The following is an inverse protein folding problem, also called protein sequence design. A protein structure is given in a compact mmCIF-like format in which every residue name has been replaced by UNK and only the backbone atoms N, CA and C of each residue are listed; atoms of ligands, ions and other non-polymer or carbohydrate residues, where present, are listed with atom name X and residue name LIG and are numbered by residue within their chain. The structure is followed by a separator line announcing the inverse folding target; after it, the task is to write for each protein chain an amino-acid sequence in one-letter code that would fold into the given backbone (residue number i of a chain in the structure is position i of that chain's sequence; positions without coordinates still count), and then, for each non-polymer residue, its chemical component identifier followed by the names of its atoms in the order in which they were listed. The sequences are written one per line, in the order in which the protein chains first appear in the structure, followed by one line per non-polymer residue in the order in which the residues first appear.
data_IF_557097934015
#
_entry.id   IF_557097934015
#
_cell.length_a   1.000
_cell.length_b   1.000
_cell.length_c   1.000
_cell.angle_alpha   90.00
_cell.angle_beta   90.00
_cell.angle_gamma   90.00
#
_symmetry.space_group_name_H-M   'P 1'
#
loop_
_entity.id
_entity.type
_entity.pdbx_description
1 polymer ?
#
# COMPACT_ATOMS: atom_id res chain seq x y z
N UNK A 1 -20.52 -4.66 -14.73
CA UNK A 1 -19.62 -3.40 -15.48
C UNK A 1 -18.83 -3.44 -13.89
N UNK A 2 -17.39 -4.19 -14.03
CA UNK A 2 -16.89 -3.80 -12.55
C UNK A 2 -15.89 -2.25 -12.51
N UNK A 3 -16.55 -1.47 -12.17
CA UNK A 3 -15.90 -0.18 -11.89
C UNK A 3 -14.52 -0.25 -11.48
N UNK A 4 -13.66 0.57 -12.06
CA UNK A 4 -12.32 0.15 -12.13
C UNK A 4 -12.21 1.07 -10.41
N UNK A 5 -11.92 0.38 -9.16
CA UNK A 5 -12.31 0.87 -8.05
C UNK A 5 -10.67 1.58 -7.44
N UNK A 6 -10.20 1.79 -8.57
CA UNK A 6 -8.45 2.11 -8.25
C UNK A 6 -8.86 3.79 -8.05
N UNK A 7 -8.20 4.25 -6.56
CA UNK A 7 -8.02 5.81 -6.67
C UNK A 7 -6.32 6.03 -6.54
N UNK A 8 -5.98 7.46 -7.60
CA UNK A 8 -4.35 7.45 -7.69
C UNK A 8 -4.36 7.94 -6.88
N UNK A 9 -3.22 7.46 -5.69
CA UNK A 9 -2.43 8.41 -5.02
C UNK A 9 -2.33 9.57 -5.03
N UNK A 10 -2.67 10.11 -5.55
CA UNK A 10 -2.19 11.70 -6.10
C UNK A 10 -3.72 12.45 -6.09
N UNK A 11 -4.46 11.75 -5.89
CA UNK A 11 -6.19 12.38 -5.70
C UNK A 11 -6.67 12.10 -4.14
N UNK A 12 -5.95 10.93 -4.19
CA UNK A 12 -6.47 10.47 -2.31
C UNK A 12 -5.21 9.47 -1.55
N UNK A 13 -4.83 9.53 -0.56
CA UNK A 13 -4.30 8.44 0.04
C UNK A 13 -5.15 7.31 1.02
N UNK A 14 -5.03 6.23 1.14
CA UNK A 14 -5.67 5.16 2.20
C UNK A 14 -5.18 5.37 3.13
N UNK A 15 -6.27 5.00 4.23
CA UNK A 15 -6.08 4.74 5.66
C UNK A 15 -5.30 4.64 6.43
N UNK A 16 -4.45 5.28 6.94
CA UNK A 16 -3.20 4.66 7.45
C UNK A 16 -3.68 3.57 8.43
N UNK A 17 -2.30 2.28 8.29
CA UNK A 17 -2.31 0.95 8.64
C UNK A 17 -3.57 0.43 8.05
N UNK A 18 -4.35 0.75 7.11
CA UNK A 18 -5.25 -0.18 6.39
C UNK A 18 -4.69 -0.69 4.87
N UNK A 19 -5.16 -2.25 5.71
CA UNK A 19 -4.64 -2.89 4.23
C UNK A 19 -5.13 -2.57 3.01
N UNK A 20 -4.52 -2.35 1.99
CA UNK A 20 -5.03 -1.96 0.45
C UNK A 20 -4.17 -2.70 -0.67
N UNK A 21 -5.18 -2.75 -1.72
CA UNK A 21 -4.13 -3.63 -3.16
C UNK A 21 -3.43 -2.36 -3.65
N UNK A 22 -2.03 -2.45 -4.05
CA UNK A 22 -1.81 -1.14 -4.66
C UNK A 22 -0.96 -1.68 -5.57
N UNK A 23 -1.37 -0.57 -6.84
CA UNK A 23 -0.52 -0.56 -7.98
C UNK A 23 0.48 0.09 -8.59
N UNK A 24 1.42 -0.93 -8.63
CA UNK A 24 2.85 -0.64 -9.04
C UNK A 24 3.07 -0.15 -10.16
N UNK A 25 4.19 0.87 -10.90
CA UNK A 25 4.81 0.90 -12.07
C UNK A 25 6.24 0.72 -12.31
N UNK A 26 7.40 0.60 -12.20
CA UNK A 26 8.60 0.67 -12.04
C UNK A 26 8.79 1.34 -13.70
N UNK A 27 10.11 1.93 -13.75
CA UNK A 27 10.91 3.15 -14.44
C UNK A 27 11.05 2.27 -15.87
N UNK A 28 10.78 1.22 -16.27
CA UNK A 28 10.92 0.13 -17.21
C UNK A 28 9.24 0.23 -17.77
N UNK A 29 8.07 0.82 -16.91
CA UNK A 29 6.86 0.23 -17.49
C UNK A 29 6.42 -0.78 -16.84
N UNK A 30 7.21 -1.72 -16.21
CA UNK A 30 6.02 -2.94 -15.59
C UNK A 30 5.29 -2.75 -13.92
N UNK A 31 4.61 -3.61 -14.20
CA UNK A 31 3.07 -3.57 -13.46
C UNK A 31 3.02 -4.92 -12.47
N UNK A 32 2.79 -4.51 -11.34
CA UNK A 32 2.65 -5.14 -10.44
C UNK A 32 1.58 -4.46 -9.23
N UNK A 33 0.97 -5.65 -8.87
CA UNK A 33 0.08 -5.35 -7.15
C UNK A 33 0.21 -6.02 -6.84
N UNK A 34 0.59 -5.41 -5.34
CA UNK A 34 0.48 -6.44 -3.88
C UNK A 34 0.02 -5.58 -2.74
N UNK A 35 -0.23 -6.28 -1.83
CA UNK A 35 -0.81 -6.02 -0.57
C UNK A 35 -0.49 -4.74 0.29
N UNK A 36 -0.49 -3.82 0.50
CA UNK A 36 0.35 -2.88 1.55
C UNK A 36 -1.03 -2.00 2.17
N UNK A 37 -0.10 -0.77 2.87
CA UNK A 37 -0.36 0.27 3.51
C UNK A 37 -0.07 1.61 3.72
N UNK A 38 -0.38 2.64 4.32
CA UNK A 38 0.28 3.79 4.53
C UNK A 38 0.82 3.64 6.20
N UNK A 39 1.72 3.24 6.40
CA UNK A 39 2.62 2.97 7.23
C UNK A 39 2.23 4.27 8.78
N UNK A 40 1.43 4.27 10.06
CA UNK A 40 1.82 4.44 11.18
C UNK A 40 2.16 3.52 12.31
N UNK A 41 3.27 4.19 12.93
CA UNK A 41 4.06 3.91 14.26
C UNK A 41 4.04 4.79 15.32
N UNK A 42 3.82 4.34 16.86
CA UNK A 42 4.26 5.24 17.75
C UNK A 42 5.66 4.43 18.29
N UNK A 43 6.28 3.69 17.79
CA UNK A 43 7.94 3.12 18.46
C UNK A 43 8.88 4.11 17.86
N UNK A 44 9.61 4.55 18.41
CA UNK A 44 10.58 5.78 18.38
C UNK A 44 11.37 4.87 17.31
N UNK A 45 11.47 4.00 16.96
CA UNK A 45 12.76 3.27 16.06
C UNK A 45 12.06 3.70 14.30
N UNK A 46 10.41 3.49 14.47
CA UNK A 46 9.62 3.78 12.94
C UNK A 46 9.01 4.74 12.79
N UNK A 47 9.19 5.63 13.83
CA UNK A 47 8.50 7.11 13.75
C UNK A 47 8.84 8.15 12.49
N UNK A 48 10.15 7.67 11.97
CA UNK A 48 10.69 8.48 10.95
C UNK A 48 9.93 7.56 9.32
N UNK A 49 9.50 6.55 9.35
CA UNK A 49 9.05 5.81 8.23
C UNK A 49 7.15 6.19 8.23
N UNK A 50 6.61 7.28 9.65
CA UNK A 50 5.47 7.28 9.52
C UNK A 50 4.97 7.68 8.23
N UNK A 51 4.02 7.57 7.73
CA UNK A 51 3.24 7.92 6.15
C UNK A 51 4.08 7.80 4.80
N UNK A 52 4.98 6.47 5.00
CA UNK A 52 5.35 6.14 3.86
C UNK A 52 4.84 4.65 3.74
N UNK A 53 4.81 4.44 2.55
CA UNK A 53 4.02 2.89 2.11
C UNK A 53 4.88 1.50 2.53
N UNK A 54 4.07 0.48 2.84
CA UNK A 54 4.52 -0.45 3.30
C UNK A 54 4.18 -1.58 2.69
N UNK A 55 4.58 -2.53 2.60
CA UNK A 55 3.75 -3.81 2.04
C UNK A 55 3.57 -4.62 3.18
N UNK A 56 2.50 -5.44 3.60
CA UNK A 56 2.08 -6.55 4.05
C UNK A 56 2.49 -7.72 3.69
N UNK A 57 3.98 -8.47 3.95
CA UNK A 57 4.31 -9.67 3.60
C UNK A 57 3.82 -11.11 4.55
N UNK A 58 2.81 -10.61 5.71
CA UNK A 58 3.02 -11.13 6.86
C UNK A 58 4.34 -11.65 7.89
N UNK A 59 5.46 -10.87 7.41
CA UNK A 59 5.85 -10.93 8.79
C UNK A 59 6.25 -9.47 9.83
N UNK A 60 6.97 -9.77 10.71
CA UNK A 60 7.00 -8.94 11.48
C UNK A 60 7.82 -7.29 11.60
N UNK A 61 8.21 -7.32 10.02
CA UNK A 61 9.07 -6.05 10.10
C UNK A 61 8.75 -5.51 8.61
N UNK A 62 8.18 -4.19 8.79
CA UNK A 62 7.68 -3.85 7.41
C UNK A 62 8.81 -3.52 6.72
N UNK A 63 8.20 -4.25 5.43
CA UNK A 63 9.21 -3.51 4.22
C UNK A 63 8.81 -2.30 3.48
N UNK A 64 9.40 -1.20 3.11
CA UNK A 64 8.80 0.13 2.56
C UNK A 64 8.94 -0.23 0.95
N UNK A 65 7.80 0.69 0.52
CA UNK A 65 8.22 0.92 -1.03
C UNK A 65 8.41 1.78 -1.26
N UNK A 66 9.14 2.36 -2.62
CA UNK A 66 9.86 3.82 -3.04
C UNK A 66 8.09 4.25 -3.71
N UNK A 67 7.69 5.48 -3.24
CA UNK A 67 6.73 6.12 -3.27
C UNK A 67 6.46 6.43 -4.63
N UNK A 68 7.26 6.61 -5.68
CA UNK A 68 7.12 7.21 -6.79
C UNK A 68 6.90 5.84 -7.90
N UNK A 69 6.97 4.18 -7.17
CA UNK A 69 6.41 3.26 -7.91
C UNK A 69 5.01 3.06 -7.60
N UNK A 70 4.44 3.66 -6.33
CA UNK A 70 2.91 3.65 -6.57
C UNK A 70 2.15 4.46 -7.42
N UNK A 71 1.45 3.90 -8.12
CA UNK A 71 0.08 4.58 -8.74
C UNK A 71 -1.08 4.71 -8.39
N UNK A 72 -1.83 3.50 -7.88
CA UNK A 72 -2.98 3.93 -7.13
C UNK A 72 -2.97 3.10 -6.55
N UNK A 73 -4.25 2.65 -5.15
CA UNK A 73 -4.84 1.78 -4.67
C UNK A 73 -6.45 1.50 -4.82
N UNK A 74 -6.67 0.08 -4.06
CA UNK A 74 -8.14 0.07 -4.00
C UNK A 74 -8.38 -0.89 -2.69
N UNK A 75 -9.26 -0.57 -1.98
CA UNK A 75 -9.72 -1.35 -0.92
C UNK A 75 -8.99 -3.27 -1.45
N UNK A 76 -8.99 -3.98 -0.76
CA UNK A 76 -9.15 -5.59 -0.97
C UNK A 76 -10.56 -6.28 -1.17
N UNK A 77 -10.79 -7.16 -1.93
CA UNK A 77 -11.72 -7.63 -2.01
C UNK A 77 -12.28 -8.58 -0.73
N UNK A 78 -13.99 -8.47 -0.36
CA UNK A 78 -14.36 -9.37 0.49
C UNK A 78 -14.38 -11.38 0.26
N UNK A 79 -14.18 -12.02 1.44
CA UNK A 79 -13.79 -11.66 2.37
C UNK A 79 -11.97 -12.20 2.70
N UNK A 80 -11.25 -11.00 2.62
CA UNK A 80 -9.84 -10.91 3.07
C UNK A 80 -9.84 -11.69 4.19
N UNK A 81 -9.38 -12.91 4.45
CA UNK A 81 -8.79 -13.52 6.11
C UNK A 81 -7.66 -13.94 6.08
N UNK A 82 -7.20 -12.85 6.91
CA UNK A 82 -5.82 -13.08 7.38
C UNK A 82 -5.81 -14.52 8.24
N UNK A 83 -4.78 -15.43 8.04
CA UNK A 83 -5.04 -16.48 8.66
C UNK A 83 -4.09 -16.52 10.00
#
# INVERSE_FOLDING_TARGET
MSENNWISVSDKLPEVNQHVLLFLENNEGEKAQVVGYIFFSKDKKFEKCNNEFSVYNGESLPDFLRKECVLAWQLLPKPYKLK
#
